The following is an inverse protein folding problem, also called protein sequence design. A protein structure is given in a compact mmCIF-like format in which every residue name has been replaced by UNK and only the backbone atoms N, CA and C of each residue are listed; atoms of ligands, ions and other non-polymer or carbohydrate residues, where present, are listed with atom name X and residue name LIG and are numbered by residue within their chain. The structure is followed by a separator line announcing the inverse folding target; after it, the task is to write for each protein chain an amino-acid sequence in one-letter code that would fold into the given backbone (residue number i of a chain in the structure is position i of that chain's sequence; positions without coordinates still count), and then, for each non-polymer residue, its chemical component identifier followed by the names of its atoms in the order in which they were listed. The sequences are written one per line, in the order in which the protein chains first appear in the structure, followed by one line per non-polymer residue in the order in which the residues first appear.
data_IF_701598228273
#
_entry.id   IF_701598228273
#
_cell.length_a   1.000
_cell.length_b   1.000
_cell.length_c   1.000
_cell.angle_alpha   90.00
_cell.angle_beta   90.00
_cell.angle_gamma   90.00
#
_symmetry.space_group_name_H-M   'P 1'
#
loop_
_entity.id
_entity.type
_entity.pdbx_description
1 polymer ?
#
# COMPACT_ATOMS: atom_id res chain seq x y z
N UNK A 1 10.01 -24.20 6.61
CA UNK A 1 9.75 -22.46 5.69
C UNK A 1 8.39 -22.13 6.68
N UNK A 2 8.29 -20.96 7.59
CA UNK A 2 7.57 -20.17 8.22
C UNK A 2 6.78 -19.18 7.03
N UNK A 3 5.82 -19.76 6.16
CA UNK A 3 5.87 -18.59 5.50
C UNK A 3 4.37 -18.32 5.62
N UNK A 4 4.39 -16.66 6.05
CA UNK A 4 3.80 -15.86 6.77
C UNK A 4 2.56 -15.60 5.64
N UNK A 5 1.26 -15.64 6.11
CA UNK A 5 0.40 -15.64 5.24
C UNK A 5 -0.14 -13.96 5.68
N UNK A 6 -0.15 -13.73 6.45
CA UNK A 6 -0.78 -12.09 7.04
C UNK A 6 0.19 -11.47 8.05
N UNK A 7 0.55 -10.17 7.84
CA UNK A 7 1.66 -9.52 8.97
C UNK A 7 0.27 -8.25 8.96
N UNK A 8 -0.08 -7.61 9.49
CA UNK A 8 -0.24 -6.08 9.18
C UNK A 8 1.16 -5.00 8.98
N UNK A 9 0.60 -3.58 8.75
CA UNK A 9 1.85 -3.04 8.40
C UNK A 9 2.66 -2.62 10.06
N UNK A 10 3.45 -2.55 9.77
CA UNK A 10 4.66 -2.20 11.08
C UNK A 10 4.66 -0.84 11.34
N UNK A 11 5.16 -0.80 12.49
CA UNK A 11 5.01 0.97 12.79
C UNK A 11 6.33 1.72 12.45
N UNK A 12 6.06 2.80 11.92
CA UNK A 12 6.81 3.56 11.29
C UNK A 12 6.99 4.17 12.05
N UNK A 13 9.02 4.47 12.08
CA UNK A 13 10.16 4.82 13.38
C UNK A 13 9.26 6.62 13.05
N UNK A 14 10.04 7.13 14.08
CA UNK A 14 9.37 8.53 14.21
C UNK A 14 10.63 9.13 13.22
N UNK A 15 11.71 9.11 13.34
CA UNK A 15 12.34 9.70 12.02
C UNK A 15 12.25 9.42 10.98
N UNK A 16 11.39 8.26 10.19
CA UNK A 16 10.58 8.46 9.04
C UNK A 16 9.49 9.05 9.14
N UNK A 17 8.55 9.42 9.97
CA UNK A 17 7.18 9.99 9.78
C UNK A 17 7.36 11.44 9.73
N UNK A 18 8.51 12.08 10.75
CA UNK A 18 8.36 13.81 11.01
C UNK A 18 8.44 14.62 9.79
N UNK A 19 10.01 13.91 8.74
CA UNK A 19 10.15 14.49 7.79
C UNK A 19 8.77 15.03 6.94
N UNK A 20 7.50 14.12 6.99
CA UNK A 20 6.69 14.04 5.75
C UNK A 20 5.47 15.14 6.65
N UNK A 21 5.59 15.45 7.80
CA UNK A 21 4.92 16.27 8.22
C UNK A 21 5.57 17.78 9.19
N UNK A 22 6.38 17.50 8.03
CA UNK A 22 7.46 19.04 8.19
C UNK A 22 7.94 19.13 9.98
N UNK A 23 7.78 18.02 10.84
CA UNK A 23 8.72 18.15 12.16
C UNK A 23 9.18 17.72 12.38
N UNK A 24 10.69 18.76 13.28
CA UNK A 24 12.11 18.66 13.13
C UNK A 24 12.17 17.29 13.57
N UNK A 25 13.59 17.28 13.12
CA UNK A 25 14.18 16.12 13.78
C UNK A 25 14.89 16.06 15.26
N UNK A 26 14.97 15.31 16.30
CA UNK A 26 15.54 15.35 17.41
C UNK A 26 16.76 14.05 18.14
N UNK A 27 17.83 14.49 18.80
CA UNK A 27 18.51 13.71 19.49
C UNK A 27 17.55 11.76 19.52
N UNK A 28 16.62 12.04 20.41
CA UNK A 28 15.98 10.79 20.13
C UNK A 28 15.70 10.29 19.20
N UNK A 29 15.47 10.67 18.06
CA UNK A 29 15.07 9.88 16.62
C UNK A 29 16.38 9.47 16.14
N UNK A 30 17.64 10.36 16.30
CA UNK A 30 18.84 9.67 15.91
C UNK A 30 19.20 8.73 16.61
N UNK A 31 19.02 8.75 18.44
CA UNK A 31 19.45 7.25 19.44
C UNK A 31 18.45 6.29 18.82
N UNK A 32 17.35 6.22 18.48
CA UNK A 32 16.27 5.26 18.18
C UNK A 32 17.05 4.46 16.75
N UNK A 33 17.44 5.37 15.60
CA UNK A 33 17.82 4.68 14.52
C UNK A 33 19.05 3.94 15.25
N UNK A 34 20.06 4.73 15.79
CA UNK A 34 21.29 3.58 15.85
C UNK A 34 21.26 2.87 16.48
N UNK A 35 20.20 2.86 17.66
CA UNK A 35 19.73 1.32 18.40
C UNK A 35 19.21 0.47 17.47
N UNK A 36 18.68 0.17 16.89
CA UNK A 36 17.68 -0.14 15.54
C UNK A 36 18.57 -1.06 14.88
N UNK A 37 19.10 -0.09 14.05
CA UNK A 37 20.92 -0.36 13.11
C UNK A 37 21.79 -1.49 14.13
N UNK A 38 22.26 -1.31 15.48
CA UNK A 38 22.24 -2.47 16.02
C UNK A 38 21.97 -3.20 16.14
N UNK A 39 20.71 -3.57 17.22
CA UNK A 39 20.00 -4.58 17.24
C UNK A 39 19.39 -5.42 15.90
N UNK A 40 19.32 -5.14 14.42
CA UNK A 40 19.22 -5.32 13.67
C UNK A 40 20.28 -5.60 12.47
N UNK A 41 21.58 -5.20 13.20
CA UNK A 41 22.69 -5.84 12.50
C UNK A 41 23.22 -5.39 11.26
N UNK A 42 22.95 -4.23 11.00
CA UNK A 42 22.77 -3.24 10.09
C UNK A 42 23.86 -2.43 10.20
N UNK A 43 25.07 -2.43 9.11
CA UNK A 43 26.27 -1.75 9.33
C UNK A 43 26.47 -0.51 8.29
N UNK A 44 27.29 -1.10 7.62
CA UNK A 44 27.51 0.46 6.74
C UNK A 44 26.84 1.29 6.01
N UNK A 45 25.66 0.14 5.78
CA UNK A 45 24.64 0.55 5.07
C UNK A 45 23.91 1.96 6.05
N UNK A 46 23.87 1.93 7.16
CA UNK A 46 22.95 2.66 7.71
C UNK A 46 23.78 3.84 8.12
N UNK A 47 25.14 4.55 7.83
CA UNK A 47 25.91 5.70 8.44
C UNK A 47 25.14 7.10 7.41
N UNK A 48 24.53 6.80 6.30
CA UNK A 48 23.65 7.47 5.56
C UNK A 48 22.38 8.40 5.91
N UNK A 49 21.40 7.30 6.31
CA UNK A 49 20.72 7.63 7.26
C UNK A 49 20.87 8.25 8.43
N UNK A 50 21.80 8.21 9.31
CA UNK A 50 22.10 8.76 10.59
C UNK A 50 22.67 10.20 10.48
N UNK A 51 23.48 10.20 9.03
CA UNK A 51 24.02 11.59 8.47
C UNK A 51 23.22 12.21 8.03
N UNK A 52 21.97 11.88 8.14
CA UNK A 52 20.93 12.60 7.03
C UNK A 52 19.82 13.10 8.50
N UNK A 53 19.68 12.02 9.43
CA UNK A 53 19.46 12.66 10.71
C UNK A 53 20.06 13.66 11.25
N UNK A 54 21.62 14.01 11.77
CA UNK A 54 22.33 14.52 12.38
C UNK A 54 21.83 16.00 12.11
N UNK A 55 22.43 15.99 10.69
CA UNK A 55 21.98 17.35 9.22
C UNK A 55 21.04 17.63 9.81
N UNK A 56 19.87 16.93 9.76
CA UNK A 56 18.65 17.88 10.15
C UNK A 56 17.83 17.96 11.67
N UNK A 57 18.71 17.86 12.13
CA UNK A 57 18.78 17.91 13.73
C UNK A 57 18.06 19.67 13.66
N UNK A 58 16.83 19.65 13.99
CA UNK A 58 15.96 21.48 14.51
C UNK A 58 15.38 21.51 13.04
N UNK A 59 15.64 20.57 11.94
CA UNK A 59 15.51 21.03 11.14
C UNK A 59 13.77 20.69 10.15
N UNK A 60 13.64 21.64 10.29
CA UNK A 60 11.78 21.17 9.73
C UNK A 60 11.61 20.94 8.11
N UNK A 61 12.18 21.26 7.50
CA UNK A 61 12.43 21.55 5.49
C UNK A 61 13.61 20.39 5.39
N UNK A 62 13.25 19.16 5.38
CA UNK A 62 14.00 18.46 4.95
C UNK A 62 13.91 18.15 3.58
N UNK A 63 14.84 17.98 2.33
CA UNK A 63 14.68 17.51 1.09
C UNK A 63 14.67 16.48 0.38
N UNK A 64 13.73 16.48 -0.34
CA UNK A 64 13.43 15.40 -1.57
C UNK A 64 13.72 13.99 -1.43
N UNK A 65 15.28 14.17 -2.27
CA UNK A 65 16.15 13.41 -2.30
C UNK A 65 16.68 12.63 -0.38
N UNK A 66 16.73 13.24 0.41
CA UNK A 66 16.65 13.28 1.94
C UNK A 66 15.85 12.05 2.15
N UNK A 67 14.36 12.67 1.82
CA UNK A 67 13.24 12.30 2.53
C UNK A 67 12.92 10.95 1.56
N UNK A 68 13.56 10.39 0.15
CA UNK A 68 13.38 9.03 -0.32
C UNK A 68 14.57 8.36 0.50
N UNK A 69 15.43 8.35 0.99
CA UNK A 69 16.89 7.85 1.70
C UNK A 69 16.18 7.51 2.71
N UNK A 70 15.42 8.35 3.11
CA UNK A 70 14.93 8.20 4.83
C UNK A 70 13.99 7.07 4.77
N UNK A 71 12.74 6.97 3.39
CA UNK A 71 12.20 5.98 3.60
C UNK A 71 12.75 4.60 3.00
N UNK A 72 13.79 4.45 2.12
CA UNK A 72 14.54 3.11 1.74
C UNK A 72 15.29 2.61 3.17
N UNK A 73 15.90 3.51 4.04
CA UNK A 73 16.13 3.15 5.68
C UNK A 73 15.73 2.48 6.51
N UNK A 74 14.07 3.06 6.32
CA UNK A 74 13.14 2.52 6.82
C UNK A 74 12.42 1.66 5.95
N UNK A 75 12.36 1.04 5.40
CA UNK A 75 11.99 -0.19 4.21
C UNK A 75 13.00 -1.42 5.10
N UNK A 76 14.56 -0.83 5.14
CA UNK A 76 15.97 -1.52 5.26
C UNK A 76 15.35 -2.10 6.71
N UNK A 77 15.19 -1.78 7.60
CA UNK A 77 15.05 -1.68 8.91
C UNK A 77 13.91 -2.57 8.96
N UNK A 78 12.94 -2.27 8.68
CA UNK A 78 11.38 -2.98 8.84
C UNK A 78 11.97 -4.43 8.00
N UNK A 79 12.48 -4.78 6.98
CA UNK A 79 12.78 -5.91 6.35
C UNK A 79 13.64 -6.92 7.26
N UNK A 80 14.68 -6.39 7.89
CA UNK A 80 15.57 -6.86 8.47
C UNK A 80 15.33 -7.10 9.96
N UNK A 81 14.20 -6.76 10.43
CA UNK A 81 13.30 -7.16 11.58
C UNK A 81 12.70 -8.67 11.67
N UNK A 82 12.04 -8.77 10.15
CA UNK A 82 11.65 -9.90 9.80
C UNK A 82 12.21 -10.81 9.28
N UNK A 83 13.41 -10.53 8.87
CA UNK A 83 14.90 -11.76 8.72
C UNK A 83 14.63 -12.42 9.84
N UNK A 84 15.57 -11.28 10.95
CA UNK A 84 15.85 -11.79 11.75
C UNK A 84 14.92 -12.68 12.97
N UNK A 85 13.44 -12.50 12.99
CA UNK A 85 12.76 -13.22 13.63
C UNK A 85 12.44 -14.71 13.15
N UNK A 86 13.11 -14.85 12.08
CA UNK A 86 13.08 -15.82 11.12
C UNK A 86 11.91 -16.41 9.98
N UNK A 87 11.21 -15.19 10.02
CA UNK A 87 10.15 -15.38 8.45
C UNK A 87 10.24 -15.74 7.22
N UNK A 88 9.80 -16.74 6.68
CA UNK A 88 10.75 -16.74 5.34
C UNK A 88 10.18 -15.77 4.18
N UNK A 89 8.87 -14.81 4.41
CA UNK A 89 8.38 -14.21 3.29
C UNK A 89 8.73 -13.10 3.82
N UNK A 90 9.32 -11.72 3.56
CA UNK A 90 9.28 -10.81 4.05
C UNK A 90 9.07 -9.68 3.29
N UNK A 91 9.04 -8.32 3.76
CA UNK A 91 8.46 -7.17 3.40
C UNK A 91 8.63 -6.37 4.34
N UNK A 92 8.34 -4.88 3.86
CA UNK A 92 9.14 -4.05 4.96
C UNK A 92 7.78 -3.13 5.56
N UNK A 93 6.79 -3.64 5.69
CA UNK A 93 5.74 -3.31 6.90
C UNK A 93 5.36 -2.23 6.12
N UNK A 94 5.25 -1.80 4.76
CA UNK A 94 4.69 -0.27 4.07
C UNK A 94 5.51 0.87 4.16
N UNK A 95 6.74 0.54 4.74
CA UNK A 95 7.33 1.96 4.63
C UNK A 95 7.03 2.44 3.39
N UNK A 96 6.71 2.32 2.81
CA UNK A 96 6.63 3.57 1.14
C UNK A 96 5.15 4.09 1.22
N UNK A 97 4.31 3.46 1.94
CA UNK A 97 2.85 3.53 2.04
C UNK A 97 1.71 5.04 2.88
N UNK A 98 0.87 5.75 2.76
CA UNK A 98 0.08 6.49 3.34
C UNK A 98 -0.92 5.45 3.95
N UNK A 99 -1.53 4.84 3.73
CA UNK A 99 -2.84 4.08 3.64
C UNK A 99 -3.22 3.29 2.66
N UNK A 100 -4.14 2.39 2.96
CA UNK A 100 -4.51 0.98 1.84
C UNK A 100 -5.09 1.51 1.09
N UNK A 101 -6.12 2.11 1.01
CA UNK A 101 -6.75 2.55 0.04
C UNK A 101 -6.78 4.00 -0.41
N UNK A 102 -6.02 4.96 -0.07
CA UNK A 102 -6.05 6.33 -0.86
C UNK A 102 -5.05 6.20 -1.15
N UNK A 103 -3.51 4.88 -1.22
CA UNK A 103 -2.68 5.10 -2.25
C UNK A 103 -2.91 5.02 -3.20
N UNK A 104 -3.44 3.54 -3.33
CA UNK A 104 -3.90 2.81 -5.32
C UNK A 104 -4.74 3.73 -5.64
N UNK A 105 -5.61 4.72 -4.93
CA UNK A 105 -6.85 5.22 -5.63
C UNK A 105 -6.01 6.63 -6.35
N UNK A 106 -5.34 7.30 -5.77
CA UNK A 106 -3.99 8.26 -6.26
C UNK A 106 -3.87 7.50 -7.68
N UNK A 107 -3.58 6.53 -7.81
CA UNK A 107 -2.95 5.99 -9.27
C UNK A 107 -3.70 5.85 -10.14
N UNK A 108 -5.34 6.08 -9.73
CA UNK A 108 -6.49 5.78 -10.94
C UNK A 108 -6.96 6.76 -11.04
N UNK A 109 -7.24 7.02 -12.52
CA UNK A 109 -7.74 8.33 -12.84
C UNK A 109 -9.30 8.29 -12.93
N UNK A 110 -10.30 9.41 -13.17
CA UNK A 110 -11.69 9.09 -12.77
C UNK A 110 -12.23 8.82 -11.49
N UNK A 111 -11.38 8.82 -10.02
CA UNK A 111 -11.87 8.76 -9.05
C UNK A 111 -11.42 10.48 -8.46
N UNK A 112 -12.44 11.47 -7.84
CA UNK A 112 -12.60 12.59 -7.32
C UNK A 112 -12.57 12.20 -5.74
N UNK A 113 -11.55 12.84 -4.59
CA UNK A 113 -11.34 12.62 -3.14
C UNK A 113 -13.01 13.39 -2.25
N UNK A 114 -13.55 13.28 -1.98
CA UNK A 114 -14.74 14.31 -1.72
C UNK A 114 -14.81 14.26 0.41
N UNK A 115 -13.48 14.14 0.39
CA UNK A 115 -13.34 14.02 1.95
C UNK A 115 -12.76 12.88 3.17
N UNK A 116 -12.75 13.40 4.20
CA UNK A 116 -12.67 12.61 5.45
C UNK A 116 -14.08 11.76 5.83
N UNK A 117 -14.32 10.73 5.69
CA UNK A 117 -14.97 9.77 6.39
C UNK A 117 -14.50 8.78 7.58
N UNK A 118 -15.16 8.77 8.32
CA UNK A 118 -15.02 8.35 9.89
C UNK A 118 -15.12 6.71 9.83
N UNK A 119 -13.63 6.09 10.01
CA UNK A 119 -13.79 4.76 9.73
C UNK A 119 -14.51 4.13 11.25
N UNK A 120 -13.32 4.20 12.20
CA UNK A 120 -13.88 3.66 13.82
C UNK A 120 -13.17 4.57 14.68
N UNK A 121 -13.88 4.67 15.60
CA UNK A 121 -13.58 5.73 16.79
C UNK A 121 -12.90 7.34 16.66
N UNK A 122 -11.57 7.46 16.75
CA UNK A 122 -10.90 8.77 16.13
C UNK A 122 -10.55 8.64 14.67
N UNK A 123 -10.68 7.56 13.90
CA UNK A 123 -9.39 7.36 13.40
C UNK A 123 -10.97 7.53 11.50
N UNK A 124 -10.15 8.20 10.64
CA UNK A 124 -10.73 8.92 9.44
C UNK A 124 -9.41 8.13 8.21
N UNK A 125 -10.22 8.24 6.88
CA UNK A 125 -9.45 8.09 5.69
C UNK A 125 -10.78 9.12 4.84
N UNK A 126 -9.40 9.15 3.89
CA UNK A 126 -9.98 10.02 3.05
C UNK A 126 -10.68 9.14 1.37
N UNK A 127 -12.09 9.42 0.96
CA UNK A 127 -13.09 8.70 0.47
C UNK A 127 -13.26 9.06 -0.46
N UNK A 128 -12.97 8.25 -1.82
CA UNK A 128 -13.26 9.05 -3.03
C UNK A 128 -14.45 8.36 -3.93
N UNK A 129 -14.53 9.16 -4.65
CA UNK A 129 -15.76 8.90 -5.84
C UNK A 129 -16.01 8.75 -7.22
N UNK A 130 -16.15 7.71 -7.86
CA UNK A 130 -16.01 7.26 -8.96
C UNK A 130 -16.60 8.23 -10.01
N UNK A 131 -16.22 9.39 -10.59
CA UNK A 131 -17.10 9.96 -11.48
C UNK A 131 -16.78 10.19 -13.16
N UNK A 132 -15.75 9.55 -13.53
CA UNK A 132 -15.62 8.59 -14.94
C UNK A 132 -15.01 8.07 -14.86
N UNK A 133 -15.14 6.80 -16.01
CA UNK A 133 -14.50 5.87 -16.05
C UNK A 133 -13.37 5.43 -15.68
N UNK A 134 -12.60 4.55 -15.09
CA UNK A 134 -11.39 4.49 -14.23
C UNK A 134 -10.28 3.72 -15.34
N UNK A 135 -8.89 4.43 -15.21
CA UNK A 135 -8.16 4.07 -15.67
C UNK A 135 -6.73 4.06 -15.23
N UNK A 136 -5.80 3.14 -15.12
CA UNK A 136 -4.38 3.24 -14.33
C UNK A 136 -3.51 4.22 -15.02
N UNK A 137 -3.05 5.12 -14.00
CA UNK A 137 -2.31 6.37 -14.26
C UNK A 137 -0.97 5.93 -14.19
N UNK A 138 -0.51 5.40 -13.08
CA UNK A 138 0.72 5.22 -12.89
C UNK A 138 0.61 3.55 -12.05
N UNK A 139 1.99 2.64 -12.43
CA UNK A 139 1.79 1.41 -11.69
C UNK A 139 1.94 2.36 -10.86
N UNK A 140 2.35 0.95 -9.64
CA UNK A 140 1.92 1.44 -7.80
C UNK A 140 2.78 0.30 -7.31
N UNK A 141 3.25 0.55 -6.56
CA UNK A 141 4.37 -0.56 -5.43
C UNK A 141 5.92 -0.81 -6.61
N UNK A 142 6.15 -0.57 -7.58
CA UNK A 142 7.12 -1.11 -8.31
C UNK A 142 8.36 -0.76 -7.65
N UNK A 143 8.47 0.67 -7.29
CA UNK A 143 9.65 1.01 -6.74
C UNK A 143 9.95 0.30 -5.71
N UNK A 144 8.99 0.22 -4.63
CA UNK A 144 8.93 -0.21 -3.41
C UNK A 144 9.24 -1.84 -3.80
N UNK A 145 9.18 -2.49 -4.70
CA UNK A 145 9.38 -3.66 -5.10
C UNK A 145 10.67 -4.21 -5.37
N UNK A 146 11.19 -3.35 -6.12
CA UNK A 146 12.49 -2.88 -6.76
C UNK A 146 13.77 -2.72 -5.41
N UNK A 147 13.13 -1.93 -4.68
CA UNK A 147 14.05 -1.28 -3.09
C UNK A 147 13.84 -2.21 -2.27
N UNK A 148 13.07 -3.30 -1.94
CA UNK A 148 12.81 -4.34 -1.20
C UNK A 148 13.48 -5.57 -1.98
N UNK A 149 13.32 -5.90 -3.11
CA UNK A 149 14.48 -6.81 -3.44
C UNK A 149 15.95 -6.31 -3.70
N UNK A 150 16.36 -5.07 -3.77
CA UNK A 150 17.74 -4.62 -3.75
C UNK A 150 18.10 -5.43 -2.47
N UNK A 151 17.69 -5.22 -1.65
CA UNK A 151 18.41 -5.53 -0.30
C UNK A 151 18.08 -6.54 0.42
N UNK A 152 16.97 -7.45 0.01
CA UNK A 152 16.30 -8.93 1.14
C UNK A 152 16.92 -9.63 1.17
N UNK A 153 17.34 -10.72 1.97
CA UNK A 153 17.78 -11.99 2.02
C UNK A 153 17.07 -12.93 2.12
N UNK A 154 16.08 -12.65 1.65
CA UNK A 154 14.41 -13.80 1.39
C UNK A 154 13.96 -13.63 0.71
N UNK A 155 12.74 -14.19 0.40
CA UNK A 155 11.89 -14.09 -0.98
C UNK A 155 10.56 -13.31 -0.20
N UNK A 156 10.32 -12.25 -1.05
CA UNK A 156 9.62 -10.99 -1.14
C UNK A 156 8.26 -11.03 -0.97
N UNK A 157 6.97 -10.50 -0.59
CA UNK A 157 6.12 -10.56 -0.42
C UNK A 157 5.37 -9.10 -0.55
N UNK A 158 4.52 -8.66 -1.47
CA UNK A 158 4.06 -7.13 -1.94
C UNK A 158 2.52 -7.07 -1.34
N UNK A 159 1.98 -6.80 -0.54
CA UNK A 159 0.64 -6.65 -0.20
C UNK A 159 0.05 -5.72 -0.84
N UNK A 160 -1.21 -5.73 -1.35
CA UNK A 160 -1.82 -5.20 -2.39
C UNK A 160 -3.15 -4.89 -1.69
N UNK A 161 -4.29 -4.07 -1.48
CA UNK A 161 -5.58 -3.40 -1.97
C UNK A 161 -5.93 -4.42 -2.82
N UNK A 162 -6.93 -5.35 -2.45
CA UNK A 162 -7.95 -5.90 -3.87
C UNK A 162 -8.96 -5.13 -4.34
N UNK A 163 -9.30 -5.19 -5.65
CA UNK A 163 -10.27 -4.73 -6.29
C UNK A 163 -11.58 -4.32 -5.57
N UNK A 164 -12.30 -5.57 -5.16
CA UNK A 164 -13.86 -5.84 -4.47
C UNK A 164 -13.52 -4.75 -3.36
N UNK A 165 -12.50 -4.63 -2.64
CA UNK A 165 -11.92 -3.48 -1.30
C UNK A 165 -11.93 -2.26 -1.63
N UNK A 166 -10.96 -1.96 -2.49
CA UNK A 166 -11.01 -0.51 -3.68
C UNK A 166 -12.81 -0.02 -4.04
N UNK A 167 -13.36 -0.82 -4.62
CA UNK A 167 -14.79 -0.35 -5.09
C UNK A 167 -15.56 0.03 -3.99
N UNK A 168 -15.70 -1.23 -2.80
CA UNK A 168 -16.99 -1.03 -1.43
C UNK A 168 -16.55 0.17 -0.82
N UNK A 169 -15.06 0.37 -0.54
CA UNK A 169 -14.30 1.67 -0.11
C UNK A 169 -14.67 2.82 -1.19
N UNK A 170 -15.39 2.79 -2.19
CA UNK A 170 -15.59 3.87 -3.14
C UNK A 170 -16.84 4.38 -3.25
N UNK A 171 -17.51 5.44 -4.00
CA UNK A 171 -18.55 5.96 -4.33
C UNK A 171 -18.77 5.59 -5.60
N UNK A 172 -19.69 5.86 -5.99
CA UNK A 172 -19.88 5.09 -7.27
C UNK A 172 -21.02 5.96 -8.25
N UNK A 173 -20.51 7.57 -8.65
CA UNK A 173 -21.17 7.76 -9.62
C UNK A 173 -21.54 7.86 -10.51
N UNK A 174 -20.71 6.97 -11.32
CA UNK A 174 -20.21 7.00 -13.02
C UNK A 174 -20.54 5.51 -13.74
N UNK A 175 -21.34 4.45 -13.06
CA UNK A 175 -21.63 3.88 -13.41
C UNK A 175 -23.09 3.35 -13.08
N UNK A 176 -23.56 4.46 -12.12
CA UNK A 176 -25.14 4.32 -11.55
C UNK A 176 -26.09 5.11 -12.99
N UNK A 177 -26.82 4.37 -13.44
CA UNK A 177 -28.12 4.66 -13.98
C UNK A 177 -29.51 4.96 -13.56
N UNK A 178 -29.92 6.28 -13.70
CA UNK A 178 -31.22 6.68 -13.24
C UNK A 178 -32.07 5.90 -14.07
N UNK A 179 -32.86 4.69 -13.76
CA UNK A 179 -33.67 3.72 -13.80
C UNK A 179 -34.39 3.32 -12.78
N UNK A 180 -35.95 4.21 -12.24
CA UNK A 180 -36.04 4.45 -11.03
C UNK A 180 -36.90 3.22 -10.79
N UNK A 181 -37.15 2.44 -11.96
CA UNK A 181 -38.23 1.33 -11.90
C UNK A 181 -37.06 -0.09 -11.23
N UNK A 182 -36.27 -0.05 -11.35
CA UNK A 182 -35.41 -1.01 -11.15
C UNK A 182 -33.86 -1.09 -10.42
N UNK A 183 -34.05 -0.15 -9.62
CA UNK A 183 -33.15 0.24 -8.58
C UNK A 183 -31.86 -0.78 -8.06
N UNK A 184 -32.40 -1.68 -7.70
CA UNK A 184 -31.73 -2.98 -6.96
C UNK A 184 -30.79 -3.50 -8.31
N UNK A 185 -31.66 -3.90 -9.30
CA UNK A 185 -31.08 -4.52 -10.57
C UNK A 185 -29.77 -3.30 -11.08
N UNK A 186 -30.68 -2.46 -11.39
CA UNK A 186 -29.20 -1.29 -11.50
C UNK A 186 -28.25 -0.79 -10.48
N UNK A 187 -28.36 -1.05 -9.59
CA UNK A 187 -27.08 -0.62 -8.61
C UNK A 187 -26.48 -2.21 -8.70
N UNK A 188 -26.77 -3.68 -8.91
CA UNK A 188 -26.18 -4.60 -8.85
C UNK A 188 -25.31 -4.60 -10.35
N UNK A 189 -25.85 -4.29 -10.98
CA UNK A 189 -24.92 -4.25 -12.41
C UNK A 189 -24.17 -2.88 -12.76
N UNK A 190 -24.37 -1.57 -11.88
CA UNK A 190 -23.80 -1.28 -12.11
C UNK A 190 -21.86 -1.16 -10.86
N UNK A 191 -22.37 -1.79 -10.34
CA UNK A 191 -21.43 -2.29 -8.70
C UNK A 191 -20.28 -3.77 -9.74
N UNK A 192 -21.01 -4.38 -11.03
CA UNK A 192 -20.25 -5.59 -11.50
C UNK A 192 -19.53 -5.37 -12.78
N UNK A 193 -20.10 -3.76 -12.91
CA UNK A 193 -18.51 -3.24 -14.16
C UNK A 193 -17.87 -2.15 -13.72
N UNK A 194 -18.18 -2.20 -12.52
CA UNK A 194 -17.48 -1.49 -11.47
C UNK A 194 -15.84 -2.37 -11.09
N UNK A 195 -16.08 -3.30 -10.46
CA UNK A 195 -15.36 -3.77 -10.18
C UNK A 195 -14.57 -4.90 -10.90
N UNK A 196 -15.34 -5.42 -12.32
CA UNK A 196 -15.01 -5.50 -13.74
C UNK A 196 -13.62 -4.78 -14.32
N UNK A 197 -13.98 -3.08 -14.27
CA UNK A 197 -12.99 -2.45 -14.31
C UNK A 197 -11.82 -2.28 -13.98
N UNK A 198 -12.25 -2.46 -12.43
CA UNK A 198 -11.21 -2.22 -11.37
C UNK A 198 -10.33 -3.71 -11.34
N UNK A 199 -11.00 -4.63 -11.42
CA UNK A 199 -10.09 -6.05 -12.07
C UNK A 199 -8.88 -6.30 -12.83
N UNK A 200 -9.08 -5.28 -14.02
CA UNK A 200 -8.21 -5.24 -15.09
C UNK A 200 -7.35 -4.64 -14.23
N UNK A 201 -7.43 -2.98 -13.77
CA UNK A 201 -6.50 -2.10 -13.58
C UNK A 201 -5.74 -2.57 -12.42
N UNK A 202 -6.32 -3.88 -11.64
CA UNK A 202 -5.46 -3.94 -10.28
C UNK A 202 -4.47 -5.50 -11.12
N UNK A 203 -5.19 -6.28 -12.02
CA UNK A 203 -4.33 -7.13 -12.85
C UNK A 203 -2.84 -6.23 -13.08
N UNK A 204 -3.09 -5.27 -14.21
CA UNK A 204 -2.43 -4.46 -15.33
C UNK A 204 -0.60 -4.19 -13.84
N UNK A 205 -1.23 -3.72 -12.83
CA UNK A 205 -0.28 -3.25 -11.97
C UNK A 205 0.44 -4.37 -11.24
N UNK A 206 -0.63 -5.93 -10.76
CA UNK A 206 0.38 -6.72 -10.72
C UNK A 206 1.11 -7.23 -11.83
N UNK A 207 1.19 -7.07 -13.03
CA UNK A 207 1.92 -7.57 -13.96
C UNK A 207 3.32 -7.14 -13.87
N UNK A 208 3.21 -5.71 -13.48
CA UNK A 208 4.54 -4.73 -13.45
C UNK A 208 5.05 -5.22 -12.33
N UNK A 209 4.17 -5.45 -11.27
CA UNK A 209 5.32 -5.87 -9.77
C UNK A 209 6.01 -7.50 -10.14
N UNK A 210 5.39 -8.20 -10.89
CA UNK A 210 5.92 -9.49 -11.25
C UNK A 210 7.27 -9.40 -12.15
N UNK A 211 6.98 -8.54 -13.34
CA UNK A 211 8.29 -7.89 -14.17
C UNK A 211 9.36 -7.43 -13.09
N UNK A 212 9.02 -6.79 -12.19
CA UNK A 212 9.96 -5.97 -11.45
C UNK A 212 10.20 -7.17 -10.11
N UNK A 213 10.07 -7.88 -9.98
CA UNK A 213 10.70 -9.18 -9.22
C UNK A 213 9.93 -9.26 -7.99
N UNK A 214 8.69 -9.15 -8.12
CA UNK A 214 7.93 -9.73 -6.81
C UNK A 214 8.13 -11.32 -6.86
N UNK A 215 8.50 -11.77 -5.69
CA UNK A 215 8.37 -13.13 -5.90
C UNK A 215 6.89 -13.46 -5.19
N UNK A 216 6.09 -12.73 -4.51
CA UNK A 216 4.55 -12.99 -3.95
C UNK A 216 3.80 -11.58 -3.85
N UNK A 217 3.09 -12.33 -3.94
CA UNK A 217 1.92 -10.84 -4.14
C UNK A 217 0.40 -11.08 -3.12
N UNK A 218 0.28 -10.22 -2.25
CA UNK A 218 -1.03 -10.57 -1.48
C UNK A 218 -1.96 -9.60 -1.62
N UNK A 219 -3.39 -10.15 -1.99
CA UNK A 219 -4.18 -9.38 -2.25
C UNK A 219 -5.53 -9.16 -0.63
N UNK A 220 -5.25 -8.23 -0.53
CA UNK A 220 -6.00 -7.65 0.60
C UNK A 220 -7.37 -7.68 0.37
N UNK A 221 -8.34 -8.19 0.76
CA UNK A 221 -9.78 -8.35 0.91
C UNK A 221 -11.10 -8.31 1.60
N UNK A 222 -10.44 -6.60 2.68
CA UNK A 222 -11.03 -6.91 4.17
C UNK A 222 -12.66 -6.59 3.92
N UNK A 223 -13.12 -6.08 2.99
CA UNK A 223 -14.51 -5.78 2.97
C UNK A 223 -15.25 -6.91 2.17
N UNK A 224 -14.68 -7.85 2.06
CA UNK A 224 -15.28 -9.33 1.41
C UNK A 224 -16.37 -9.98 2.07
N UNK A 225 -16.17 -10.03 3.58
CA UNK A 225 -17.30 -10.03 4.66
C UNK A 225 -18.05 -9.21 5.10
N UNK A 226 -18.36 -8.18 4.59
CA UNK A 226 -19.03 -6.91 4.66
C UNK A 226 -20.69 -7.02 4.29
N UNK A 227 -20.85 -7.82 2.94
CA UNK A 227 -21.94 -7.78 2.26
C UNK A 227 -22.40 -9.44 1.61
N UNK A 228 -23.10 -10.17 2.27
CA UNK A 228 -23.67 -11.55 2.12
C UNK A 228 -23.81 -12.13 0.85
N UNK A 229 -24.64 -11.35 -0.21
CA UNK A 229 -25.17 -11.30 -1.41
C UNK A 229 -24.40 -10.78 -2.13
N UNK A 230 -22.47 -10.56 -2.10
CA UNK A 230 -22.50 -10.60 -3.05
C UNK A 230 -20.95 -11.47 -3.19
N UNK A 231 -20.98 -12.79 -2.72
CA UNK A 231 -19.83 -13.24 -2.17
C UNK A 231 -19.79 -14.18 -3.94
N UNK A 232 -20.43 -14.04 -4.98
CA UNK A 232 -20.43 -14.93 -6.45
C UNK A 232 -19.13 -13.38 -6.83
N UNK A 233 -20.13 -12.10 -6.65
CA UNK A 233 -19.66 -10.81 -7.85
C UNK A 233 -17.72 -10.96 -6.90
N UNK A 234 -17.90 -10.94 -5.66
CA UNK A 234 -16.32 -11.17 -5.13
C UNK A 234 -15.22 -12.21 -5.82
N UNK A 235 -15.87 -13.56 -5.75
CA UNK A 235 -14.87 -14.54 -6.31
C UNK A 235 -14.59 -14.48 -7.73
N UNK A 236 -15.71 -14.02 -8.52
CA UNK A 236 -15.41 -13.47 -9.98
C UNK A 236 -14.57 -12.49 -9.96
N UNK A 237 -14.61 -11.34 -9.21
CA UNK A 237 -13.84 -10.48 -9.25
C UNK A 237 -12.02 -10.58 -9.07
N UNK A 238 -12.06 -11.44 -7.76
CA UNK A 238 -10.74 -12.05 -7.74
C UNK A 238 -10.26 -13.23 -9.02
N UNK A 239 -11.27 -13.48 -9.19
CA UNK A 239 -10.63 -14.44 -10.76
C UNK A 239 -10.54 -13.60 -11.98
N UNK A 240 -11.00 -12.66 -12.23
CA UNK A 240 -11.19 -11.87 -13.04
C UNK A 240 -9.95 -10.78 -12.64
N UNK A 241 -9.19 -10.53 -11.27
CA UNK A 241 -7.87 -10.33 -11.30
C UNK A 241 -7.04 -11.09 -11.50
N UNK A 242 -6.63 -12.54 -11.48
CA UNK A 242 -5.28 -13.18 -11.54
C UNK A 242 -5.44 -14.18 -12.49
N UNK A 243 -6.78 -14.06 -13.26
CA UNK A 243 -6.36 -15.12 -14.58
C UNK A 243 -5.68 -14.98 -15.27
N UNK A 244 -4.81 -15.50 -16.16
CA UNK A 244 -3.97 -15.39 -17.25
C UNK A 244 -2.73 -14.69 -16.72
N UNK A 245 -2.43 -14.20 -15.47
CA UNK A 245 -0.84 -14.04 -14.95
C UNK A 245 -0.08 -15.06 -14.91
N UNK A 246 1.49 -14.83 -15.13
CA UNK A 246 2.03 -15.75 -15.17
C UNK A 246 3.11 -15.68 -13.96
N UNK A 247 3.55 -17.20 -13.89
CA UNK A 247 4.70 -17.59 -12.66
C UNK A 247 5.95 -16.83 -12.87
#
# INVERSE_FOLDING_TARGET
MIITHEIGSLAKPSWRVKPFRNIPLSEEDLNEAIKWAKRLNIKEEVEEVLDIIRKNLGNPNIGQDEKKKIIFYSSLYATRLLENTGIDLVYDGEQHRSEMYEYPIRQIEGFEFKGHVRSFDNKYYKKASLITKPKLKNTYHTEETKVIKSFAKKKIKIPITGPYTLVDWSFNEYYYNIDLFNVEENERMARKEFLKDMSFIIRQNIEDMINNGADFIQIDEPAATTKKNEIEMFVDTIYQTVVGLQD
#
